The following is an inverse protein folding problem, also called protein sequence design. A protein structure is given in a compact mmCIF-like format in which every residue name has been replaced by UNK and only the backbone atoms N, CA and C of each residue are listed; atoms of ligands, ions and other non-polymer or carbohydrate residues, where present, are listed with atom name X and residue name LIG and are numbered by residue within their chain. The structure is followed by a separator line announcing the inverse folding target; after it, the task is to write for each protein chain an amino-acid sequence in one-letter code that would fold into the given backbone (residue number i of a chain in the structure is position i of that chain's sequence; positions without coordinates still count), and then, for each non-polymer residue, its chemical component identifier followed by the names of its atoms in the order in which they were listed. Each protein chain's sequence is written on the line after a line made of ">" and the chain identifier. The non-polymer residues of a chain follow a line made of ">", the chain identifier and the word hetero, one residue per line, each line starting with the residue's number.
data_IF_817126455558
#
_entry.id   IF_817126455558
#
_cell.length_a   1.000
_cell.length_b   1.000
_cell.length_c   1.000
_cell.angle_alpha   90.00
_cell.angle_beta   90.00
_cell.angle_gamma   90.00
#
_symmetry.space_group_name_H-M   'P 1'
#
loop_
_entity.id
_entity.type
_entity.pdbx_description
1 polymer ?
#
# COMPACT_ATOMS: atom_id res chain seq x y z
N UNK A 1 -20.72 -14.21 -7.12
CA UNK A 1 -19.91 -15.12 -6.19
C UNK A 1 -19.01 -16.22 -6.88
N UNK A 2 -19.20 -16.72 -8.02
CA UNK A 2 -18.78 -17.75 -8.73
C UNK A 2 -17.68 -17.10 -9.84
N UNK A 3 -18.17 -16.15 -10.33
CA UNK A 3 -17.20 -15.20 -10.95
C UNK A 3 -16.05 -15.03 -10.51
N UNK A 4 -15.95 -14.36 -9.29
CA UNK A 4 -15.17 -14.18 -8.43
C UNK A 4 -14.31 -15.01 -8.00
N UNK A 5 -14.81 -16.09 -7.44
CA UNK A 5 -13.58 -17.34 -7.22
C UNK A 5 -12.92 -17.78 -8.36
N UNK A 6 -13.44 -17.98 -9.67
CA UNK A 6 -13.21 -17.95 -10.66
C UNK A 6 -11.71 -17.07 -11.29
N UNK A 7 -12.12 -15.59 -11.23
CA UNK A 7 -11.07 -14.50 -11.43
C UNK A 7 -9.87 -14.66 -10.14
N UNK A 8 -10.03 -15.31 -9.05
CA UNK A 8 -8.99 -15.65 -8.08
C UNK A 8 -8.41 -16.48 -8.18
N UNK A 9 -8.87 -17.77 -8.68
CA UNK A 9 -8.05 -18.45 -9.48
C UNK A 9 -7.17 -18.83 -10.89
N UNK A 10 -7.91 -17.77 -11.78
CA UNK A 10 -7.57 -17.13 -12.75
C UNK A 10 -6.25 -16.68 -12.64
N UNK A 11 -5.94 -15.89 -11.23
CA UNK A 11 -5.28 -14.77 -11.11
C UNK A 11 -3.88 -15.89 -10.71
N UNK A 12 -4.28 -16.76 -9.75
CA UNK A 12 -3.13 -17.65 -9.26
C UNK A 12 -3.16 -18.32 -9.89
N UNK A 13 -3.23 -19.10 -10.62
CA UNK A 13 -2.70 -19.61 -12.14
C UNK A 13 -2.03 -18.75 -13.02
N UNK A 14 -2.15 -17.64 -13.24
CA UNK A 14 -1.43 -16.73 -14.08
C UNK A 14 0.02 -16.44 -13.18
N UNK A 15 -0.06 -16.36 -11.64
CA UNK A 15 1.38 -15.95 -11.24
C UNK A 15 1.94 -16.94 -11.36
N UNK A 16 1.36 -18.41 -10.70
CA UNK A 16 2.25 -19.81 -10.95
C UNK A 16 3.20 -19.99 -12.22
N UNK A 17 1.76 -19.56 -13.37
CA UNK A 17 2.94 -19.44 -14.77
C UNK A 17 4.13 -18.59 -14.92
N UNK A 18 4.01 -17.50 -14.54
CA UNK A 18 5.03 -16.20 -14.13
C UNK A 18 6.14 -17.10 -13.61
N UNK A 19 5.65 -17.80 -12.41
CA UNK A 19 7.03 -17.76 -11.75
C UNK A 19 7.22 -18.89 -12.18
N UNK A 20 6.62 -20.10 -12.91
CA UNK A 20 7.14 -21.16 -13.38
C UNK A 20 8.02 -21.04 -15.27
N UNK A 21 7.55 -20.04 -15.66
CA UNK A 21 8.40 -19.14 -16.48
C UNK A 21 9.96 -18.65 -16.24
N UNK A 22 9.98 -18.16 -14.99
CA UNK A 22 10.83 -17.34 -14.07
C UNK A 22 11.93 -18.69 -13.60
N UNK A 23 11.55 -19.71 -13.34
CA UNK A 23 12.32 -20.80 -13.11
C UNK A 23 12.98 -21.67 -14.08
N UNK A 24 12.23 -21.36 -15.35
CA UNK A 24 12.68 -22.40 -16.95
C UNK A 24 14.00 -22.00 -17.53
N UNK A 25 15.17 -22.45 -17.31
CA UNK A 25 16.37 -22.19 -18.34
C UNK A 25 15.58 -22.38 -19.83
N UNK A 26 14.73 -23.27 -20.32
CA UNK A 26 14.41 -22.93 -21.81
C UNK A 26 13.61 -22.21 -22.28
N UNK A 27 13.93 -21.01 -23.64
CA UNK A 27 13.54 -20.38 -23.88
C UNK A 27 11.81 -20.33 -24.27
N UNK A 28 12.01 -21.76 -24.90
CA UNK A 28 10.63 -21.63 -25.21
C UNK A 28 9.33 -21.89 -24.78
N UNK A 29 9.96 -22.25 -23.23
CA UNK A 29 9.24 -23.20 -22.95
C UNK A 29 8.73 -21.38 -21.80
N UNK A 30 9.81 -20.40 -21.80
CA UNK A 30 9.87 -18.90 -20.76
C UNK A 30 8.97 -18.54 -21.60
N UNK A 31 9.01 -18.40 -23.17
CA UNK A 31 7.78 -17.13 -23.88
C UNK A 31 6.30 -17.76 -23.96
N UNK A 32 6.41 -18.98 -24.26
CA UNK A 32 4.66 -19.72 -23.97
C UNK A 32 4.23 -19.87 -22.38
N UNK A 33 4.65 -19.59 -21.45
CA UNK A 33 4.41 -19.49 -20.28
C UNK A 33 4.10 -18.01 -19.79
N UNK A 34 4.85 -17.13 -20.16
CA UNK A 34 4.73 -15.86 -20.33
C UNK A 34 3.44 -15.32 -21.08
N UNK A 35 3.57 -15.63 -22.34
CA UNK A 35 2.28 -15.68 -22.84
C UNK A 35 0.65 -16.21 -22.47
N UNK A 36 0.73 -17.23 -21.89
CA UNK A 36 -0.37 -17.65 -21.28
C UNK A 36 -1.14 -16.84 -20.17
N UNK A 37 0.27 -16.59 -19.14
CA UNK A 37 -0.14 -15.84 -18.26
C UNK A 37 -0.49 -14.93 -17.85
N UNK A 38 0.22 -13.98 -19.42
CA UNK A 38 -0.31 -12.69 -19.73
C UNK A 38 -2.03 -12.66 -19.98
N UNK A 39 -2.37 -13.69 -20.53
CA UNK A 39 -3.82 -14.26 -21.31
C UNK A 39 -4.45 -14.45 -20.09
N UNK A 40 -4.45 -15.54 -19.21
CA UNK A 40 -4.99 -15.43 -18.07
C UNK A 40 -5.28 -14.15 -17.03
N UNK A 41 -4.39 -13.55 -16.94
CA UNK A 41 -4.34 -12.29 -16.20
C UNK A 41 -5.35 -11.34 -16.79
N UNK A 42 -5.24 -11.10 -18.46
CA UNK A 42 -6.35 -10.31 -18.63
C UNK A 42 -7.49 -11.05 -18.39
N UNK A 43 -7.95 -12.80 -18.78
CA UNK A 43 -9.21 -13.00 -18.46
C UNK A 43 -9.71 -13.03 -17.31
N UNK A 44 -8.62 -12.93 -16.28
CA UNK A 44 -9.05 -12.79 -14.89
C UNK A 44 -9.26 -11.40 -14.12
N UNK A 45 -8.88 -10.54 -14.84
CA UNK A 45 -9.28 -8.93 -14.68
C UNK A 45 -10.85 -8.78 -15.49
N UNK A 46 -11.24 -9.25 -16.83
CA UNK A 46 -12.23 -9.21 -17.22
C UNK A 46 -13.02 -9.89 -16.24
N UNK A 47 -12.81 -10.62 -15.73
CA UNK A 47 -14.32 -11.45 -14.97
C UNK A 47 -14.09 -10.88 -13.57
N UNK A 48 -13.43 -9.86 -13.03
CA UNK A 48 -13.13 -9.24 -11.72
C UNK A 48 -14.05 -8.17 -12.60
N UNK A 49 -14.08 -7.19 -13.64
CA UNK A 49 -14.36 -5.69 -14.04
C UNK A 49 -16.14 -6.43 -14.33
N UNK A 50 -16.16 -7.69 -14.92
CA UNK A 50 -17.53 -7.93 -14.89
C UNK A 50 -18.88 -8.13 -14.03
N UNK A 51 -17.96 -8.58 -12.83
CA UNK A 51 -19.07 -8.82 -11.50
C UNK A 51 -18.81 -7.93 -10.51
N UNK A 52 -17.89 -6.85 -10.65
CA UNK A 52 -17.91 -5.46 -9.73
C UNK A 52 -17.97 -4.08 -10.36
N UNK A 53 -17.92 -4.01 -11.68
CA UNK A 53 -17.65 -2.54 -12.76
C UNK A 53 -16.62 -2.95 -13.07
N UNK A 54 -15.69 -1.68 -13.91
CA UNK A 54 -14.70 -1.54 -14.30
C UNK A 54 -13.51 -0.83 -12.80
N UNK A 55 -14.34 -0.31 -12.06
CA UNK A 55 -13.44 0.56 -11.30
C UNK A 55 -13.20 -0.38 -10.12
N UNK A 56 -14.00 -0.49 -9.81
CA UNK A 56 -13.38 -1.86 -8.07
C UNK A 56 -13.16 -3.33 -8.53
N UNK A 57 -13.70 -3.89 -9.97
CA UNK A 57 -13.25 -5.09 -10.72
C UNK A 57 -11.38 -5.04 -10.92
N UNK A 58 -10.95 -3.72 -11.32
CA UNK A 58 -9.81 -3.23 -11.23
C UNK A 58 -8.94 -3.16 -9.98
N UNK A 59 -9.59 -2.84 -9.02
CA UNK A 59 -9.19 -2.21 -7.75
C UNK A 59 -8.85 -4.04 -6.97
N UNK A 60 -9.98 -4.99 -7.36
CA UNK A 60 -9.98 -6.39 -6.65
C UNK A 60 -8.41 -6.83 -7.28
N UNK A 61 -8.97 -7.14 -8.89
CA UNK A 61 -7.75 -7.60 -9.72
C UNK A 61 -6.11 -7.02 -9.30
N UNK A 62 -5.54 -5.89 -9.33
CA UNK A 62 -5.03 -5.74 -9.10
C UNK A 62 -4.71 -5.88 -7.59
N UNK A 63 -5.17 -6.25 -6.74
CA UNK A 63 -5.20 -6.34 -5.06
C UNK A 63 -4.66 -7.68 -5.27
N UNK A 64 -5.74 -8.63 -5.88
CA UNK A 64 -5.10 -10.12 -6.19
C UNK A 64 -3.93 -10.63 -6.36
N UNK A 65 -3.84 -10.14 -7.46
CA UNK A 65 -2.48 -10.29 -8.01
C UNK A 65 -0.73 -9.97 -7.14
N UNK A 66 -1.82 -8.78 -6.13
CA UNK A 66 -0.37 -8.26 -5.60
C UNK A 66 -0.08 -9.10 -4.76
N UNK A 67 -1.27 -10.22 -3.95
CA UNK A 67 -1.30 -10.50 -3.05
C UNK A 67 -0.48 -11.90 -3.13
N UNK A 68 -1.33 -12.50 -3.79
CA UNK A 68 -0.60 -13.75 -4.75
C UNK A 68 0.39 -13.94 -4.65
N UNK A 69 1.16 -12.65 -5.53
CA UNK A 69 2.67 -12.92 -6.26
C UNK A 69 3.55 -12.63 -5.14
N UNK A 70 3.35 -11.83 -4.15
CA UNK A 70 4.18 -11.81 -2.75
C UNK A 70 4.06 -12.77 -1.87
N UNK A 71 3.00 -13.97 -1.68
CA UNK A 71 2.89 -14.78 -1.52
C UNK A 71 3.60 -15.99 -2.25
N UNK A 72 3.84 -16.26 -3.26
CA UNK A 72 4.80 -17.00 -4.31
C UNK A 72 6.38 -16.45 -4.22
N UNK A 73 6.57 -14.87 -3.66
CA UNK A 73 7.85 -14.84 -3.42
C UNK A 73 8.34 -15.04 -2.43
N UNK A 74 7.19 -15.51 -1.22
CA UNK A 74 7.26 -15.61 0.24
C UNK A 74 8.05 -16.80 0.37
N UNK A 75 7.44 -18.09 -0.51
CA UNK A 75 7.28 -19.41 -0.51
C UNK A 75 8.42 -20.11 -1.05
N UNK A 76 8.85 -18.75 -2.16
CA UNK A 76 10.06 -19.34 -3.15
C UNK A 76 11.41 -19.21 -2.28
N UNK A 77 11.58 -18.30 -1.66
CA UNK A 77 11.98 -17.27 -0.82
C UNK A 77 12.78 -18.58 0.32
N UNK A 78 12.01 -19.60 0.62
CA UNK A 78 11.78 -20.62 2.17
C UNK A 78 12.54 -21.25 1.12
N UNK A 79 12.85 -21.50 0.19
CA UNK A 79 13.08 -23.15 -0.58
C UNK A 79 14.92 -22.51 -1.50
N UNK A 80 15.35 -21.53 -1.33
CA UNK A 80 16.89 -20.95 -1.56
C UNK A 80 17.37 -21.90 -0.32
N UNK A 81 18.21 -22.42 -0.78
CA UNK A 81 19.22 -23.16 -0.35
C UNK A 81 19.98 -22.31 0.58
N UNK A 82 20.19 -22.10 2.05
CA UNK A 82 21.75 -21.36 2.23
C UNK A 82 22.85 -21.85 1.92
N UNK A 83 23.18 -22.58 0.66
CA UNK A 83 24.18 -22.65 0.09
C UNK A 83 24.37 -22.07 -0.99
N UNK A 84 23.38 -21.01 -1.26
CA UNK A 84 24.29 -19.98 -2.67
C UNK A 84 25.31 -19.65 -2.25
N UNK A 85 26.50 -19.88 -2.46
CA UNK A 85 28.03 -19.28 -2.49
C UNK A 85 27.64 -17.63 -2.37
N UNK A 86 27.80 -16.92 -1.78
CA UNK A 86 27.34 -15.59 -1.88
C UNK A 86 28.83 -14.93 -2.35
N UNK A 87 28.53 -14.33 -3.51
CA UNK A 87 29.92 -14.03 -3.85
C UNK A 87 30.28 -12.52 -2.75
N UNK A 88 31.19 -12.73 -2.09
CA UNK A 88 31.42 -11.87 -1.31
C UNK A 88 31.82 -10.31 -2.14
N UNK A 89 30.49 -9.35 -2.61
CA UNK A 89 31.16 -8.13 -3.13
C UNK A 89 31.86 -7.65 -2.27
N UNK A 90 32.67 -6.64 -2.35
CA UNK A 90 33.50 -5.75 -1.56
C UNK A 90 32.56 -4.57 -1.48
N UNK A 91 31.34 -5.10 -0.09
CA UNK A 91 30.45 -3.91 0.37
C UNK A 91 31.12 -3.55 1.35
N UNK A 92 30.73 -2.10 1.31
CA UNK A 92 31.23 -1.22 2.43
C UNK A 92 30.93 -1.82 3.57
N UNK A 93 32.00 -1.86 4.70
CA UNK A 93 32.05 -2.52 6.21
C UNK A 93 31.01 -1.98 6.31
N UNK A 94 30.20 -3.49 7.37
CA UNK A 94 29.01 -3.43 8.11
C UNK A 94 28.85 -2.20 8.36
N UNK A 95 27.30 -2.01 7.77
CA UNK A 95 26.29 -1.44 8.30
C UNK A 95 25.25 -2.09 9.73
N UNK A 96 26.33 -1.28 11.01
CA UNK A 96 26.39 -1.74 12.45
C UNK A 96 24.54 -1.44 12.57
N UNK A 97 24.43 -2.51 12.68
CA UNK A 97 22.76 -2.46 13.35
C UNK A 97 22.01 -1.15 14.29
N UNK A 98 21.24 -0.46 14.01
CA UNK A 98 20.71 0.90 14.19
C UNK A 98 20.69 0.74 15.88
N UNK A 99 21.14 1.71 16.54
CA UNK A 99 20.80 1.72 18.39
C UNK A 99 19.61 1.45 18.84
N UNK A 100 18.78 0.86 19.88
CA UNK A 100 17.79 0.66 20.35
C UNK A 100 16.52 2.21 20.30
N UNK A 101 18.13 3.04 20.87
CA UNK A 101 17.03 4.26 20.67
C UNK A 101 17.22 5.01 19.20
N UNK A 102 17.47 4.52 17.85
CA UNK A 102 17.26 4.86 17.21
C UNK A 102 16.09 4.29 16.23
N UNK A 103 16.04 2.83 16.61
CA UNK A 103 14.84 2.09 16.68
C UNK A 103 13.42 2.55 17.72
N UNK A 104 13.12 2.90 19.08
CA UNK A 104 12.31 3.81 19.26
C UNK A 104 11.97 4.93 19.52
N UNK A 105 13.05 5.99 18.41
CA UNK A 105 12.67 7.23 17.94
C UNK A 105 11.96 7.39 16.58
N UNK A 106 12.32 6.09 16.18
CA UNK A 106 12.06 5.25 14.85
C UNK A 106 10.20 5.09 14.92
N UNK A 107 9.81 3.76 15.62
CA UNK A 107 8.79 3.24 15.61
C UNK A 107 7.77 4.97 16.44
N UNK A 108 8.23 5.34 17.36
CA UNK A 108 7.48 7.37 17.72
C UNK A 108 6.89 7.61 16.51
N UNK A 109 8.11 7.89 15.19
CA UNK A 109 7.63 8.90 14.43
C UNK A 109 6.60 8.17 13.66
N UNK A 110 6.81 6.52 13.53
CA UNK A 110 5.88 6.04 12.81
C UNK A 110 4.26 5.90 13.77
N UNK A 111 4.39 5.94 15.21
CA UNK A 111 2.94 5.95 15.27
C UNK A 111 2.08 7.10 14.98
N UNK A 112 3.19 8.35 15.17
CA UNK A 112 2.66 9.69 15.04
C UNK A 112 2.23 9.61 14.01
N UNK A 113 3.03 9.29 12.82
CA UNK A 113 2.72 9.31 11.22
C UNK A 113 1.51 8.58 11.17
N UNK A 114 1.23 7.48 11.77
CA UNK A 114 -0.30 6.53 11.24
C UNK A 114 -1.45 7.18 11.95
N UNK A 115 -1.29 7.20 13.24
CA UNK A 115 -2.24 7.69 14.03
C UNK A 115 -2.75 9.55 14.23
N UNK A 116 -1.82 9.71 14.49
CA UNK A 116 -1.75 11.58 15.00
C UNK A 116 -1.98 12.30 13.90
N UNK A 117 -1.05 12.00 12.43
CA UNK A 117 -1.70 12.61 11.82
C UNK A 117 -3.17 12.63 10.42
N UNK A 118 -3.19 10.91 10.76
CA UNK A 118 -4.19 10.67 10.00
C UNK A 118 -5.61 10.82 10.89
N UNK A 119 -5.67 10.81 11.99
CA UNK A 119 -6.94 11.40 12.56
C UNK A 119 -7.08 12.85 12.81
N UNK A 120 -5.96 13.48 12.38
CA UNK A 120 -5.90 14.81 12.25
C UNK A 120 -6.08 15.82 10.89
N UNK A 121 -5.92 15.09 10.29
CA UNK A 121 -6.27 14.82 8.59
C UNK A 121 -7.79 14.56 8.64
N UNK A 122 -7.68 13.59 9.01
CA UNK A 122 -9.47 13.07 8.87
C UNK A 122 -10.44 14.28 9.20
N UNK A 123 -10.41 14.73 10.86
CA UNK A 123 -11.16 15.99 11.04
C UNK A 123 -10.69 17.00 10.06
N UNK A 124 -9.82 17.59 10.02
CA UNK A 124 -9.98 18.62 9.35
C UNK A 124 -10.29 18.84 8.16
N UNK A 125 -10.28 17.42 7.27
CA UNK A 125 -11.13 17.90 5.91
C UNK A 125 -12.96 17.47 6.16
N UNK A 126 -12.84 16.55 7.07
CA UNK A 126 -14.26 16.77 7.56
C UNK A 126 -15.14 18.62 7.55
N UNK A 127 -14.23 18.87 8.53
CA UNK A 127 -14.48 20.31 8.94
C UNK A 127 -14.42 21.26 7.59
N UNK A 128 -13.02 20.99 7.02
CA UNK A 128 -12.97 21.91 5.63
C UNK A 128 -14.50 21.59 4.98
N UNK A 129 -14.70 20.07 4.21
CA UNK A 129 -15.98 19.58 3.52
C UNK A 129 -17.91 20.26 4.06
N UNK A 130 -17.51 20.69 5.20
CA UNK A 130 -18.57 20.43 5.68
C UNK A 130 -18.69 22.22 5.84
N UNK A 131 -17.99 23.23 5.96
CA UNK A 131 -17.88 24.39 5.89
C UNK A 131 -18.56 24.80 4.64
N UNK A 132 -18.09 24.38 3.20
CA UNK A 132 -18.55 24.85 1.62
C UNK A 132 -20.24 24.09 1.79
N UNK A 133 -21.29 25.30 1.36
CA UNK A 133 -22.43 24.85 0.77
C UNK A 133 -22.49 24.34 -0.46
N UNK A 134 -22.13 22.87 -0.24
CA UNK A 134 -21.98 22.12 -1.84
C UNK A 134 -22.82 20.79 -1.88
N UNK A 135 -22.86 20.70 -3.48
CA UNK A 135 -23.90 19.07 -3.50
C UNK A 135 -23.04 17.80 -2.86
N UNK A 136 -23.57 16.86 -2.04
CA UNK A 136 -22.97 15.75 -1.43
C UNK A 136 -21.75 15.06 -2.12
N UNK A 137 -21.93 14.82 -3.55
CA UNK A 137 -21.09 14.46 -4.63
C UNK A 137 -19.37 15.20 -4.21
N UNK A 138 -19.55 16.66 -4.51
CA UNK A 138 -18.61 17.38 -4.61
C UNK A 138 -17.75 17.75 -2.85
N UNK A 139 -18.49 16.97 -2.32
CA UNK A 139 -18.22 17.00 -0.92
C UNK A 139 -17.28 15.86 -0.39
N UNK A 140 -17.60 14.52 -1.20
CA UNK A 140 -16.76 13.39 -1.12
C UNK A 140 -15.84 13.71 -1.80
N UNK A 141 -15.91 13.78 -3.24
CA UNK A 141 -14.73 14.28 -4.45
C UNK A 141 -13.64 15.24 -3.16
N UNK A 142 -14.27 16.23 -3.04
CA UNK A 142 -12.86 17.50 -2.13
C UNK A 142 -12.60 16.54 -1.13
N UNK A 143 -13.23 15.62 -0.15
CA UNK A 143 -12.74 15.10 1.11
C UNK A 143 -11.64 13.94 0.43
N UNK A 144 -12.29 12.95 -0.57
CA UNK A 144 -11.09 12.02 -1.19
C UNK A 144 -9.76 12.60 -1.90
N UNK A 145 -9.68 13.77 -2.41
CA UNK A 145 -8.07 14.64 -2.84
C UNK A 145 -7.73 15.03 -2.03
N UNK A 146 -8.10 15.80 -0.90
CA UNK A 146 -7.71 16.51 0.54
C UNK A 146 -6.75 15.58 1.56
N UNK A 147 -7.60 14.75 2.06
CA UNK A 147 -7.43 13.84 2.73
C UNK A 147 -6.11 13.10 2.52
N UNK A 148 -5.79 12.91 1.53
CA UNK A 148 -4.09 12.21 1.23
C UNK A 148 -3.11 13.39 1.30
N UNK A 149 -3.45 14.17 1.13
CA UNK A 149 -2.52 15.44 0.98
C UNK A 149 -2.15 16.03 2.08
N UNK A 150 -3.23 16.29 3.27
CA UNK A 150 -3.38 16.73 4.16
C UNK A 150 -2.42 15.44 5.72
N UNK A 151 -2.40 14.28 5.13
CA UNK A 151 -2.08 13.52 5.48
C UNK A 151 -0.47 13.24 5.27
N UNK A 152 -0.07 13.24 4.12
CA UNK A 152 1.06 13.46 3.69
C UNK A 152 2.20 14.44 4.01
N UNK A 153 1.45 15.90 4.24
CA UNK A 153 2.40 16.86 4.55
C UNK A 153 2.04 16.61 5.76
N UNK A 154 1.48 16.60 6.81
CA UNK A 154 1.26 16.49 8.44
C UNK A 154 2.44 14.91 8.60
N UNK A 155 2.27 13.68 8.05
CA UNK A 155 3.41 13.16 8.10
C UNK A 155 5.13 13.19 7.67
N UNK A 156 4.99 14.57 6.73
CA UNK A 156 6.08 14.55 6.46
C UNK A 156 6.92 15.90 7.01
N UNK A 157 6.34 16.74 7.67
CA UNK A 157 6.27 17.69 8.93
C UNK A 157 6.96 16.64 10.00
N UNK A 158 5.99 15.61 10.29
CA UNK A 158 6.52 15.13 11.73
C UNK A 158 7.60 14.25 11.35
N UNK A 159 8.10 14.01 10.67
CA UNK A 159 9.62 12.97 9.68
C UNK A 159 10.29 14.11 9.82
N UNK A 160 10.51 15.32 8.74
CA UNK A 160 11.36 16.46 8.75
C UNK A 160 12.06 17.14 9.30
N UNK A 161 10.58 17.34 10.46
CA UNK A 161 11.18 18.49 11.81
C UNK A 161 11.93 17.67 12.89
N UNK A 162 13.45 18.40 13.02
CA UNK A 162 14.23 18.39 13.92
C UNK A 162 13.25 18.73 15.43
N UNK A 163 12.59 18.82 15.88
CA UNK A 163 12.28 19.13 16.84
C UNK A 163 10.57 18.17 17.10
N UNK A 164 10.59 17.68 17.40
CA UNK A 164 9.31 16.49 17.36
C UNK A 164 8.22 17.28 18.53
N UNK A 165 8.06 17.73 19.35
CA UNK A 165 7.57 18.57 20.11
C UNK A 165 6.60 19.80 18.86
N UNK A 166 7.23 20.59 18.47
CA UNK A 166 6.27 21.60 17.32
C UNK A 166 5.34 20.55 16.50
N UNK A 167 5.70 19.47 15.59
CA UNK A 167 4.41 19.45 14.59
C UNK A 167 3.84 18.36 15.42
N UNK A 168 4.00 17.93 16.51
CA UNK A 168 2.90 17.12 17.53
C UNK A 168 2.29 18.01 17.99
N UNK A 169 2.52 19.28 18.58
CA UNK A 169 1.63 20.32 19.82
C UNK A 169 0.84 20.69 18.51
N UNK A 170 1.71 21.10 17.09
CA UNK A 170 0.48 22.01 16.05
C UNK A 170 -0.52 20.68 15.82
N UNK A 171 -0.08 19.49 15.23
CA UNK A 171 -1.29 18.63 14.72
C UNK A 171 -2.19 18.09 15.65
N UNK A 172 -1.66 17.93 17.04
CA UNK A 172 -2.31 17.56 18.48
C UNK A 172 -3.42 18.88 18.78
N UNK A 173 -2.92 20.14 18.24
CA UNK A 173 -3.95 21.61 18.86
C UNK A 173 -5.03 21.68 17.42
N UNK A 174 -4.80 21.38 16.44
CA UNK A 174 -5.98 21.29 15.76
C UNK A 174 -6.40 20.18 15.01
N UNK A 175 -6.21 19.08 15.91
CA UNK A 175 -7.52 17.74 15.88
C UNK A 175 -7.75 18.48 17.27
N UNK A 176 -7.45 18.87 18.19
CA UNK A 176 -8.79 19.01 19.57
C UNK A 176 -9.55 20.48 18.87
N UNK A 177 -8.93 21.32 18.03
CA UNK A 177 -10.06 22.47 17.68
C UNK A 177 -10.50 21.63 16.62
N UNK A 178 -10.49 21.02 15.77
CA UNK A 178 -11.54 20.18 14.80
C UNK A 178 -12.46 19.38 15.38
N UNK A 179 -11.97 19.26 16.54
CA UNK A 179 -12.60 17.74 17.43
C UNK A 179 -14.04 18.72 18.01
N UNK A 180 -13.74 19.69 18.77
CA UNK A 180 -14.28 20.62 19.42
C UNK A 180 -15.79 21.00 17.99
N UNK A 181 -14.75 21.84 17.45
CA UNK A 181 -15.82 22.33 16.33
C UNK A 181 -16.90 21.51 15.73
N UNK A 182 -16.11 20.24 15.51
CA UNK A 182 -17.48 18.89 14.96
C UNK A 182 -18.18 18.51 16.01
N UNK A 183 -18.24 18.57 17.09
CA UNK A 183 -18.93 17.79 18.12
C UNK A 183 -19.45 18.53 19.43
N UNK A 184 -19.43 19.85 19.78
CA UNK A 184 -19.62 20.86 20.63
C UNK A 184 -20.76 21.57 20.03
N UNK A 185 -21.14 21.54 18.96
CA UNK A 185 -22.20 22.46 18.43
C UNK A 185 -23.24 21.08 18.08
#
# INVERSE_FOLDING_TARGET
>A
MLLSIAAFLGSALAIGLFYRAWKSTQIAVKRLAKLSALLLMLASLSLWVTEYGPELGTCYAVVAFSLQAWSWIYLARRRISKNVKRVDLPFVASVSPPSTTTVLKASVKLLGVVFLSAICAMLVTVVWTTAFNMSKVNQIALGIYTMPVLWGCSAYWLCADSKLWRPVGVISALTAVSYFYLYSV
#
